data_IF_916290308988
#
_entry.id   IF_916290308988
#
_cell.length_a   1.000
_cell.length_b   1.000
_cell.length_c   1.000
_cell.angle_alpha   90.00
_cell.angle_beta   90.00
_cell.angle_gamma   90.00
#
_symmetry.space_group_name_H-M   'P 1'
#
loop_
_entity.id
_entity.type
_entity.pdbx_description
1 polymer ?
#
# COMPACT_ATOMS: atom_id res chain seq x y z
N UNK A 1 6.13 -4.09 -4.24
CA UNK A 1 5.10 -4.77 -3.00
C UNK A 1 4.40 -4.15 -2.17
N UNK A 2 3.77 -3.03 -2.29
CA UNK A 2 3.39 -1.93 -1.28
C UNK A 2 1.98 -2.96 -0.58
N UNK A 3 2.58 -3.83 0.19
CA UNK A 3 1.93 -3.87 1.37
C UNK A 3 2.03 -2.63 2.45
N UNK A 4 0.50 -3.11 3.37
CA UNK A 4 0.58 -2.27 4.44
C UNK A 4 1.52 -2.46 5.60
N UNK A 5 1.81 -1.89 6.32
CA UNK A 5 3.06 -1.31 7.48
C UNK A 5 3.08 -3.18 8.05
N UNK A 6 1.24 -3.11 8.85
CA UNK A 6 1.55 -4.52 9.56
C UNK A 6 1.43 -5.96 8.94
N UNK A 7 1.09 -5.85 7.90
CA UNK A 7 2.08 -6.75 6.88
C UNK A 7 2.81 -7.43 6.31
N UNK A 8 3.62 -6.49 5.77
CA UNK A 8 5.15 -6.04 5.33
C UNK A 8 5.94 -6.63 6.46
N UNK A 9 5.60 -6.71 7.78
CA UNK A 9 6.77 -7.26 8.85
C UNK A 9 6.59 -8.72 8.59
N UNK A 10 5.24 -9.46 8.10
CA UNK A 10 4.70 -11.08 8.16
C UNK A 10 5.46 -11.33 6.65
N UNK A 11 5.62 -11.13 5.67
CA UNK A 11 6.50 -11.47 4.50
C UNK A 11 7.63 -11.27 4.10
N UNK A 12 8.44 -11.86 3.60
CA UNK A 12 9.57 -12.10 3.26
C UNK A 12 10.18 -10.73 2.57
N UNK A 13 11.20 -10.37 2.65
CA UNK A 13 12.04 -10.21 3.84
C UNK A 13 11.77 -9.72 5.06
N UNK A 14 10.83 -8.66 5.39
CA UNK A 14 10.28 -8.13 6.48
C UNK A 14 10.56 -9.00 7.52
N UNK A 15 9.91 -10.04 7.54
CA UNK A 15 9.79 -11.00 9.06
C UNK A 15 11.05 -11.38 9.18
N UNK A 16 12.49 -11.55 8.30
CA UNK A 16 13.62 -11.76 9.14
C UNK A 16 14.21 -10.38 9.59
N UNK A 17 13.87 -8.78 9.47
CA UNK A 17 14.18 -7.99 9.62
C UNK A 17 13.19 -7.90 11.29
N UNK A 18 12.35 -7.87 11.17
CA UNK A 18 10.66 -8.02 12.17
C UNK A 18 11.62 -9.06 13.37
N UNK A 19 12.02 -10.23 13.10
CA UNK A 19 12.43 -11.30 14.14
C UNK A 19 13.69 -10.59 14.99
N UNK A 20 14.60 -9.97 14.06
CA UNK A 20 16.22 -9.89 14.81
C UNK A 20 15.55 -8.50 16.33
N UNK A 21 14.62 -7.80 15.45
CA UNK A 21 14.56 -6.27 15.94
C UNK A 21 13.62 -6.53 17.34
N UNK A 22 12.88 -7.64 16.95
CA UNK A 22 11.84 -8.36 18.39
C UNK A 22 13.08 -8.46 19.36
N UNK A 23 13.70 -9.69 19.01
CA UNK A 23 14.84 -10.01 19.99
C UNK A 23 15.87 -8.92 20.80
N UNK A 24 16.08 -8.03 19.95
CA UNK A 24 16.70 -7.15 20.35
C UNK A 24 16.22 -6.22 21.36
N UNK A 25 14.62 -5.99 20.94
CA UNK A 25 13.40 -5.14 21.82
C UNK A 25 13.50 -6.00 23.01
N UNK A 26 12.83 -6.69 22.70
CA UNK A 26 12.35 -8.17 24.02
C UNK A 26 13.51 -8.34 25.06
N UNK A 27 14.83 -8.34 24.66
CA UNK A 27 15.95 -8.63 25.34
C UNK A 27 16.61 -7.66 26.24
N UNK A 28 16.38 -6.54 25.40
CA UNK A 28 16.86 -5.25 26.52
C UNK A 28 15.23 -4.63 27.50
N UNK A 29 13.98 -5.05 27.03
CA UNK A 29 12.99 -4.49 28.11
C UNK A 29 13.52 -6.02 29.32
N UNK A 30 13.41 -7.17 28.79
CA UNK A 30 13.76 -8.38 29.72
C UNK A 30 15.02 -7.79 30.85
N UNK A 31 16.04 -7.95 30.28
CA UNK A 31 17.10 -7.13 30.95
C UNK A 31 17.07 -5.76 32.02
N UNK A 32 16.75 -4.80 31.58
CA UNK A 32 16.70 -3.52 31.71
C UNK A 32 15.68 -3.74 33.38
N UNK A 33 14.66 -4.70 32.91
CA UNK A 33 13.35 -5.38 33.67
C UNK A 33 14.14 -5.56 35.02
N UNK A 34 14.42 -7.15 34.51
CA UNK A 34 15.45 -7.51 35.91
C UNK A 34 16.14 -6.52 36.40
N UNK A 35 17.21 -6.06 36.32
CA UNK A 35 18.14 -5.44 37.12
C UNK A 35 17.43 -3.96 37.87
N UNK A 36 16.26 -3.55 37.23
CA UNK A 36 15.31 -2.57 37.41
C UNK A 36 14.84 -3.03 39.40
N UNK A 37 14.45 -4.45 38.89
CA UNK A 37 13.35 -5.33 40.16
C UNK A 37 14.38 -6.27 41.08
N UNK A 38 16.36 -5.64 40.84
CA UNK A 38 17.09 -6.51 41.47
C UNK A 38 16.92 -7.46 41.63
N UNK A 39 16.86 -8.71 40.69
CA UNK A 39 16.72 -10.15 40.54
C UNK A 39 18.20 -10.34 40.82
N UNK A 40 18.36 -11.23 41.59
CA UNK A 40 20.09 -11.34 41.73
C UNK A 40 20.36 -12.25 40.41
N UNK A 41 19.75 -13.42 39.74
CA UNK A 41 19.90 -14.36 39.06
C UNK A 41 19.53 -13.87 37.58
N UNK A 42 19.74 -12.84 37.04
CA UNK A 42 19.51 -11.77 35.95
C UNK A 42 19.37 -13.07 34.74
N UNK A 43 20.85 -13.77 34.76
CA UNK A 43 21.26 -14.40 33.28
C UNK A 43 20.50 -15.39 33.41
N UNK A 44 20.08 -16.40 34.11
CA UNK A 44 19.23 -17.35 34.31
C UNK A 44 18.19 -17.40 34.02
N UNK A 45 17.37 -16.41 35.13
CA UNK A 45 15.94 -15.79 34.58
C UNK A 45 15.81 -15.20 33.20
N UNK A 46 16.69 -14.59 32.59
CA UNK A 46 16.76 -13.75 31.23
C UNK A 46 16.24 -15.30 29.94
N UNK A 47 17.47 -16.39 30.12
CA UNK A 47 17.24 -17.52 29.64
C UNK A 47 15.69 -18.20 29.34
N UNK A 48 15.55 -18.66 30.55
CA UNK A 48 14.46 -18.62 30.80
C UNK A 48 12.85 -18.25 30.36
N UNK A 49 13.21 -16.78 30.16
CA UNK A 49 12.10 -15.80 29.58
C UNK A 49 12.28 -15.46 28.28
N UNK A 50 12.99 -15.32 27.95
CA UNK A 50 13.29 -14.93 26.64
C UNK A 50 12.46 -15.20 24.86
N UNK A 51 12.93 -16.58 25.33
CA UNK A 51 12.34 -17.60 24.08
C UNK A 51 10.75 -17.90 24.18
N UNK A 52 9.97 -18.57 25.12
CA UNK A 52 8.47 -17.90 25.45
C UNK A 52 7.84 -16.37 25.40
N UNK A 53 8.74 -15.47 25.83
CA UNK A 53 8.73 -13.81 25.42
C UNK A 53 8.59 -13.63 23.70
N UNK A 54 9.15 -14.27 22.99
CA UNK A 54 9.41 -13.91 21.88
C UNK A 54 8.75 -14.50 21.32
N UNK A 55 8.20 -15.60 21.23
CA UNK A 55 7.15 -16.44 20.76
C UNK A 55 5.37 -15.93 21.14
N UNK A 56 5.28 -15.61 22.45
CA UNK A 56 4.15 -15.02 22.58
C UNK A 56 4.04 -13.24 21.97
N UNK A 57 4.66 -12.55 22.23
CA UNK A 57 5.02 -11.35 21.15
C UNK A 57 4.45 -11.29 19.77
N UNK A 58 5.43 -12.32 19.55
CA UNK A 58 5.38 -12.59 17.84
C UNK A 58 3.79 -13.24 17.32
N UNK A 59 3.36 -14.49 18.45
CA UNK A 59 1.73 -14.91 17.85
C UNK A 59 0.92 -13.76 18.27
N UNK A 60 1.05 -13.10 19.23
CA UNK A 60 -0.08 -11.85 19.42
C UNK A 60 0.06 -10.82 18.28
N UNK A 61 1.19 -10.54 17.62
CA UNK A 61 1.17 -9.78 16.66
C UNK A 61 0.62 -10.23 15.44
N UNK A 62 0.61 -11.33 15.30
CA UNK A 62 0.32 -12.43 14.13
C UNK A 62 -1.54 -12.09 14.37
N UNK A 63 -1.45 -12.09 15.55
CA UNK A 63 -3.47 -12.48 15.72
C UNK A 63 -4.51 -11.00 15.63
N UNK A 64 -3.44 -9.94 16.61
CA UNK A 64 -3.68 -8.50 15.92
C UNK A 64 -3.51 -7.86 14.55
N UNK A 65 -2.85 -8.86 13.74
CA UNK A 65 -2.80 -8.14 11.93
C UNK A 65 -3.67 -9.27 11.78
N UNK A 66 -4.54 -10.41 11.96
CA UNK A 66 -5.32 -11.22 11.27
C UNK A 66 -6.69 -10.65 11.61
N UNK A 67 -6.65 -9.43 12.82
CA UNK A 67 -8.03 -8.56 12.79
C UNK A 67 -8.25 -7.84 11.53
N UNK A 68 -7.20 -7.07 11.23
CA UNK A 68 -6.77 -5.80 10.29
C UNK A 68 -7.02 -6.94 9.02
N UNK A 69 -6.88 -8.06 8.57
CA UNK A 69 -6.65 -8.21 7.52
C UNK A 69 -8.14 -9.08 7.40
N UNK A 70 -9.37 -9.26 8.18
CA UNK A 70 -10.39 -9.45 8.22
C UNK A 70 -10.98 -8.53 7.39
N UNK A 71 -10.92 -7.04 7.65
CA UNK A 71 -11.58 -5.91 6.64
C UNK A 71 -10.89 -6.19 5.63
N UNK A 72 -9.94 -6.99 5.00
CA UNK A 72 -9.71 -7.22 3.63
C UNK A 72 -10.76 -8.44 2.88
N UNK A 73 -10.80 -9.35 3.50
CA UNK A 73 -11.93 -10.45 2.98
C UNK A 73 -13.42 -9.67 2.80
N UNK A 74 -13.39 -9.16 3.84
CA UNK A 74 -14.85 -8.55 3.56
C UNK A 74 -15.11 -7.30 2.77
N UNK A 75 -13.72 -7.01 2.32
CA UNK A 75 -13.81 -5.83 1.27
C UNK A 75 -14.81 -5.74 -0.02
N UNK A 76 -15.52 -6.70 -0.37
CA UNK A 76 -16.95 -6.68 -1.35
C UNK A 76 -17.84 -6.25 -0.66
N UNK A 77 -17.98 -5.51 0.54
CA UNK A 77 -19.00 -4.55 0.77
C UNK A 77 -18.53 -3.47 0.72
N UNK A 78 -18.95 -2.59 0.05
CA UNK A 78 -18.96 -1.16 -0.46
C UNK A 78 -18.65 -0.34 1.07
N UNK A 79 -19.12 -0.65 1.93
CA UNK A 79 -18.84 0.63 3.14
C UNK A 79 -18.05 0.03 4.18
N UNK A 80 -17.59 -1.51 4.00
CA UNK A 80 -16.40 -1.60 4.51
C UNK A 80 -15.23 -1.62 3.32
N UNK A 81 -15.25 -1.41 2.19
CA UNK A 81 -13.81 -0.69 1.53
C UNK A 81 -13.90 0.42 1.65
N UNK A 82 -14.66 1.17 1.40
CA UNK A 82 -14.67 2.36 1.50
C UNK A 82 -13.70 3.04 2.82
N UNK A 83 -14.57 2.83 3.84
CA UNK A 83 -14.25 3.02 5.53
C UNK A 83 -13.15 2.55 5.94
N UNK A 84 -13.09 1.24 5.86
CA UNK A 84 -12.07 0.34 6.69
C UNK A 84 -11.09 -0.34 5.59
N UNK A 85 -11.13 -1.12 5.12
CA UNK A 85 -10.00 -1.86 3.82
C UNK A 85 -9.13 -0.93 2.91
N UNK A 86 -9.54 -0.27 2.44
CA UNK A 86 -8.49 0.60 1.49
C UNK A 86 -7.77 1.66 2.45
N UNK A 87 -9.04 2.66 3.32
CA UNK A 87 -8.15 3.42 4.18
C UNK A 87 -6.81 2.47 5.13
N UNK A 88 -7.36 1.31 6.19
CA UNK A 88 -6.12 0.67 6.95
C UNK A 88 -5.12 0.56 6.48
N UNK A 89 -5.22 0.26 4.83
CA UNK A 89 -3.78 -0.34 4.07
C UNK A 89 -2.77 0.68 3.78
N UNK A 90 -3.60 2.24 3.59
CA UNK A 90 -2.99 3.34 3.12
C UNK A 90 -2.32 3.97 4.73
N UNK A 91 -3.70 4.71 5.27
CA UNK A 91 -3.42 5.42 6.66
C UNK A 91 -4.61 5.00 7.36
N UNK A 92 -4.07 4.15 8.82
CA UNK A 92 -5.32 4.50 9.73
C UNK A 92 -5.94 5.52 10.08
N UNK A 93 -5.25 6.83 10.03
CA UNK A 93 -5.86 7.78 10.67
C UNK A 93 -6.72 8.44 9.83
N UNK A 94 -7.30 7.97 8.39
CA UNK A 94 -7.77 8.42 7.14
C UNK A 94 -9.62 8.96 7.67
N UNK A 95 -10.00 7.84 8.24
CA UNK A 95 -11.39 8.29 9.18
C UNK A 95 -11.67 7.72 10.39
N UNK A 96 -12.09 8.25 11.30
CA UNK A 96 -12.58 7.36 12.20
C UNK A 96 -12.92 6.19 12.85
N UNK A 97 -13.43 5.57 11.60
CA UNK A 97 -14.06 4.23 11.72
C UNK A 97 -12.29 3.52 11.25
N UNK A 98 -11.42 3.70 10.38
CA UNK A 98 -10.03 2.65 10.24
C UNK A 98 -9.43 3.06 11.47
N UNK A 99 -9.56 4.03 12.53
CA UNK A 99 -8.50 4.65 13.31
C UNK A 99 -9.16 3.44 14.88
N UNK A 100 -10.70 3.65 14.44
CA UNK A 100 -11.09 2.72 15.83
C UNK A 100 -10.85 1.26 15.72
N UNK A 101 -10.50 0.75 14.22
CA UNK A 101 -11.09 -0.70 14.27
C UNK A 101 -8.80 -0.66 14.40
N UNK A 102 -8.43 -0.07 14.04
CA UNK A 102 -6.96 -0.41 14.25
C UNK A 102 -6.48 -0.55 15.57
N UNK A 103 -7.48 0.82 16.43
CA UNK A 103 -7.24 0.15 18.03
C UNK A 103 -7.90 -0.69 18.68
N UNK A 104 -8.76 -1.41 18.37
CA UNK A 104 -9.48 -2.77 18.54
C UNK A 104 -8.21 -4.03 18.21
N UNK A 105 -7.75 -3.86 16.76
CA UNK A 105 -6.66 -5.02 16.69
C UNK A 105 -5.32 -4.42 17.31
N UNK A 106 -5.18 -3.41 17.65
CA UNK A 106 -3.84 -2.68 18.70
C UNK A 106 -4.27 -3.67 20.19
N UNK A 107 -5.48 -3.32 20.53
CA UNK A 107 -5.69 -3.76 21.79
C UNK A 107 -6.41 -5.35 22.32
N UNK A 108 -6.65 -6.13 21.37
CA UNK A 108 -6.74 -6.99 20.85
C UNK A 108 -5.00 -7.83 21.09
N UNK A 109 -4.18 -7.26 20.24
CA UNK A 109 -2.90 -7.76 20.07
C UNK A 109 -2.15 -7.60 21.59
N UNK A 110 -2.35 -6.03 22.18
CA UNK A 110 -1.49 -5.88 23.11
C UNK A 110 -2.27 -6.82 24.24
N UNK A 111 -3.59 -6.89 24.41
CA UNK A 111 -3.96 -7.94 25.75
C UNK A 111 -3.26 -9.48 25.54
N UNK A 112 -3.35 -9.86 24.62
CA UNK A 112 -2.69 -11.33 24.39
C UNK A 112 -1.62 -11.13 24.48
N UNK A 113 -0.16 -10.21 24.23
CA UNK A 113 0.65 -9.94 24.91
C UNK A 113 0.81 -10.02 26.54
N UNK A 114 -0.08 -9.46 26.78
CA UNK A 114 0.17 -9.06 28.27
C UNK A 114 -0.34 -10.75 29.04
N UNK A 115 -1.79 -11.25 28.52
CA UNK A 115 -2.38 -12.20 28.94
C UNK A 115 -1.28 -13.28 28.96
N UNK A 116 -0.74 -13.69 27.76
CA UNK A 116 0.15 -15.03 27.65
C UNK A 116 1.61 -14.96 27.82
N UNK A 117 2.11 -13.72 28.19
CA UNK A 117 3.87 -13.60 28.83
C UNK A 117 2.94 -13.89 30.47
N UNK A 118 2.10 -13.30 30.86
CA UNK A 118 1.27 -13.91 32.59
C UNK A 118 1.08 -15.42 32.60
N UNK A 119 0.99 -16.04 31.94
CA UNK A 119 0.46 -17.06 31.87
C UNK A 119 1.27 -18.39 31.31
N UNK A 120 2.17 -17.75 30.17
CA UNK A 120 3.15 -19.09 29.76
C UNK A 120 4.19 -18.24 29.95
N UNK A 121 5.13 -17.10 29.72
CA UNK A 121 6.47 -16.51 30.08
C UNK A 121 6.80 -16.75 31.85
N UNK A 122 5.24 -15.66 32.24
CA UNK A 122 6.08 -15.85 34.12
C UNK A 122 5.21 -17.19 34.69
N UNK A 123 5.43 -18.77 34.31
CA UNK A 123 4.91 -19.69 34.92
C UNK A 123 6.55 -20.42 34.48
N UNK A 124 7.19 -19.86 34.17
CA UNK A 124 8.75 -20.49 33.61
C UNK A 124 9.74 -20.24 35.12
N UNK A 125 9.49 -18.93 35.83
CA UNK A 125 10.15 -18.34 36.75
C UNK A 125 9.44 -18.31 37.78
N UNK A 126 10.37 -18.15 39.20
CA UNK A 126 9.37 -17.56 40.41
C UNK A 126 10.32 -16.83 40.87
N UNK A 127 9.47 -15.59 40.85
CA UNK A 127 9.91 -14.37 41.98
C UNK A 127 8.59 -13.84 42.78
N UNK A 128 9.08 -13.74 43.95
CA UNK A 128 8.64 -13.06 44.97
C UNK A 128 8.54 -11.62 44.98
N UNK A 129 6.87 -11.24 45.69
CA UNK A 129 6.52 -9.84 45.48
C UNK A 129 5.78 -9.50 43.96
N UNK A 130 5.18 -10.16 43.48
CA UNK A 130 4.63 -9.58 42.24
C UNK A 130 6.05 -9.14 41.14
N UNK A 131 6.81 -9.39 41.36
CA UNK A 131 7.95 -9.41 40.10
C UNK A 131 6.92 -9.55 38.48
N UNK A 132 6.79 -10.74 38.73
CA UNK A 132 6.33 -11.50 37.45
C UNK A 132 5.27 -10.50 36.69
N UNK A 133 4.87 -10.01 37.45
CA UNK A 133 3.08 -9.44 37.10
C UNK A 133 3.58 -7.70 36.58
N UNK A 134 5.10 -7.16 37.15
CA UNK A 134 5.65 -6.28 36.41
C UNK A 134 6.39 -6.34 35.08
N UNK A 135 7.39 -7.57 35.30
CA UNK A 135 8.44 -7.95 33.81
C UNK A 135 6.75 -8.14 32.91
N UNK A 136 5.95 -9.06 33.14
CA UNK A 136 4.89 -9.08 31.82
C UNK A 136 4.01 -7.47 31.62
N UNK A 137 3.61 -6.84 32.82
CA UNK A 137 3.43 -5.46 31.79
C UNK A 137 4.23 -4.41 31.46
N UNK A 138 5.79 -4.60 31.63
CA UNK A 138 7.06 -3.61 30.59
C UNK A 138 7.09 -4.26 29.76
N UNK A 139 7.06 -5.71 29.45
CA UNK A 139 6.95 -6.08 28.09
C UNK A 139 5.84 -5.59 27.21
N UNK A 140 4.67 -6.36 27.82
CA UNK A 140 3.32 -5.60 26.68
C UNK A 140 3.80 -4.31 26.41
N UNK A 141 3.99 -2.98 27.58
CA UNK A 141 3.97 -1.97 26.68
C UNK A 141 5.21 -2.05 25.89
N UNK A 142 6.50 -2.08 25.82
CA UNK A 142 7.11 -1.58 24.91
C UNK A 142 7.24 -3.16 23.63
N UNK A 143 6.91 -3.82 24.12
CA UNK A 143 6.23 -4.84 22.77
C UNK A 143 4.86 -4.63 21.92
N UNK A 144 4.07 -3.86 22.44
CA UNK A 144 3.02 -3.96 21.96
C UNK A 144 3.37 -3.22 20.14
N UNK A 145 2.17 -3.67 19.72
CA UNK A 145 2.26 -3.01 17.71
C UNK A 145 2.12 -2.20 17.56
N UNK A 146 3.01 -1.42 18.11
CA UNK A 146 2.60 0.65 17.84
C UNK A 146 2.39 0.92 16.05
N UNK A 147 3.50 -0.37 15.32
CA UNK A 147 3.30 -0.46 13.64
C UNK A 147 2.39 -0.16 13.15
N UNK A 148 0.82 -1.04 13.64
CA UNK A 148 -0.28 -0.77 13.35
C UNK A 148 -1.04 0.44 12.81
N UNK A 149 -0.16 1.39 13.49
CA UNK A 149 -0.78 2.63 13.44
C UNK A 149 0.51 3.66 12.53
N UNK A 150 1.41 2.92 11.94
CA UNK A 150 2.56 3.65 11.01
C UNK A 150 1.69 3.56 9.71
N UNK A 151 1.37 4.85 9.60
CA UNK A 151 0.86 4.95 7.72
C UNK A 151 2.29 4.35 6.56
N UNK A 152 1.03 3.71 5.71
CA UNK A 152 2.06 3.16 4.35
C UNK A 152 2.43 4.52 4.05
N UNK A 153 3.72 4.85 3.15
CA UNK A 153 3.89 5.76 2.96
C UNK A 153 3.77 5.66 1.32
N UNK A 154 2.38 5.56 0.82
CA UNK A 154 1.79 5.28 -0.36
C UNK A 154 1.55 6.96 -0.83
N UNK A 155 2.76 7.55 -1.80
CA UNK A 155 1.96 8.71 -2.45
C UNK A 155 1.32 7.91 -3.69
N UNK A 156 -0.30 8.29 -3.48
CA UNK A 156 -1.13 8.53 -3.98
C UNK A 156 -1.65 9.36 -4.61
N UNK A 157 -0.93 9.58 -6.37
CA UNK A 157 -1.11 10.54 -6.96
C UNK A 157 -2.68 11.00 -7.20
N UNK A 158 -3.42 12.20 -6.81
CA UNK A 158 -4.34 12.06 -7.63
C UNK A 158 -4.36 12.40 -8.80
N UNK A 159 -5.36 12.13 -9.80
CA UNK A 159 -5.74 12.28 -10.95
C UNK A 159 -5.79 13.47 -11.51
N UNK A 160 -5.02 14.39 -12.59
CA UNK A 160 -5.12 15.48 -12.74
C UNK A 160 -6.82 15.39 -13.82
N UNK A 161 -8.02 16.76 -12.97
CA UNK A 161 -9.01 16.37 -13.78
C UNK A 161 -8.09 17.41 -15.25
N UNK A 162 -9.24 16.74 -16.30
CA UNK A 162 -8.84 17.67 -17.38
C UNK A 162 -10.25 18.24 -17.66
N UNK A 163 -9.97 19.75 -17.66
CA UNK A 163 -11.26 20.76 -17.74
C UNK A 163 -11.24 20.86 -19.29
N UNK A 164 -12.62 21.31 -19.21
CA UNK A 164 -13.08 21.49 -20.59
C UNK A 164 -12.85 22.31 -21.34
N UNK A 165 -11.70 23.35 -20.50
CA UNK A 165 -10.89 24.54 -21.25
C UNK A 165 -9.37 24.11 -21.65
N UNK A 166 -9.56 22.89 -21.34
CA UNK A 166 -7.74 22.43 -21.53
C UNK A 166 -8.32 21.27 -23.07
N UNK A 167 -9.48 20.79 -23.66
CA UNK A 167 -9.74 20.38 -24.62
C UNK A 167 -9.45 21.08 -26.06
N UNK A 168 -9.56 21.91 -26.37
CA UNK A 168 -8.53 22.78 -27.49
C UNK A 168 -6.86 22.39 -27.44
N UNK A 169 -6.48 22.73 -25.98
CA UNK A 169 -5.28 22.44 -25.98
C UNK A 169 -4.49 21.20 -25.94
N UNK A 170 -5.37 20.39 -25.87
CA UNK A 170 -4.71 18.72 -26.51
C UNK A 170 -5.37 18.25 -28.07
N UNK A 171 -6.44 18.56 -28.30
CA UNK A 171 -6.45 18.83 -29.87
C UNK A 171 -5.35 18.99 -30.56
N UNK A 172 -4.36 20.45 -30.11
CA UNK A 172 -3.73 20.84 -30.58
C UNK A 172 -2.22 19.64 -31.45
N UNK A 173 -2.58 18.67 -30.17
CA UNK A 173 -1.39 17.86 -30.18
C UNK A 173 -1.30 16.79 -31.55
N UNK A 174 -2.48 16.84 -32.33
CA UNK A 174 -2.98 15.95 -32.97
C UNK A 174 -1.99 16.25 -34.47
N UNK A 175 -1.51 17.30 -34.86
CA UNK A 175 -0.62 17.59 -35.64
C UNK A 175 1.23 17.54 -35.27
N UNK A 176 1.21 16.38 -34.23
CA UNK A 176 2.43 16.68 -33.56
C UNK A 176 3.22 15.47 -34.30
N UNK A 177 4.92 15.50 -34.56
CA UNK A 177 5.15 14.28 -34.91
C UNK A 177 5.28 13.42 -33.16
N UNK A 178 4.59 11.92 -33.43
CA UNK A 178 5.44 11.12 -32.37
C UNK A 178 6.62 10.73 -32.05
N UNK A 179 7.40 11.15 -32.94
CA UNK A 179 8.91 11.26 -32.81
C UNK A 179 9.50 12.45 -32.43
N UNK A 180 8.56 13.39 -31.98
CA UNK A 180 9.00 14.58 -30.84
C UNK A 180 8.61 14.28 -29.37
N UNK A 181 9.28 13.66 -28.72
CA UNK A 181 9.65 13.12 -27.46
C UNK A 181 9.01 14.14 -26.47
N UNK A 182 9.34 15.16 -26.58
CA UNK A 182 9.19 16.64 -25.85
C UNK A 182 7.72 17.24 -26.01
N UNK A 183 7.14 17.22 -27.08
CA UNK A 183 6.06 17.26 -26.98
C UNK A 183 4.92 16.39 -26.81
N UNK A 184 5.16 15.65 -27.26
CA UNK A 184 4.55 14.05 -26.48
C UNK A 184 4.69 13.71 -24.79
N UNK A 185 5.56 14.32 -24.06
CA UNK A 185 5.64 14.76 -22.56
C UNK A 185 4.99 15.70 -22.46
N UNK A 186 4.59 16.08 -22.76
CA UNK A 186 3.74 18.06 -22.85
C UNK A 186 2.27 16.99 -22.49
N UNK A 187 1.40 16.58 -24.06
CA UNK A 187 0.93 16.02 -24.23
C UNK A 187 0.34 15.20 -22.82
N UNK A 188 1.19 13.85 -22.16
CA UNK A 188 1.48 13.55 -20.93
C UNK A 188 0.86 14.00 -19.95
N UNK A 189 1.64 15.35 -19.75
CA UNK A 189 1.45 16.15 -18.69
C UNK A 189 0.17 16.56 -18.57
N UNK A 190 -0.18 16.66 -19.71
CA UNK A 190 -1.79 17.66 -19.36
C UNK A 190 -3.07 15.93 -19.35
N UNK A 191 -3.12 14.80 -19.75
CA UNK A 191 -3.62 13.76 -19.47
C UNK A 191 -3.96 13.57 -17.76
N UNK A 192 -4.82 12.95 -17.78
CA UNK A 192 -5.59 12.22 -15.94
C UNK A 192 -4.62 11.54 -14.94
N UNK A 193 -3.48 10.80 -15.90
CA UNK A 193 -2.61 10.09 -15.86
C UNK A 193 -0.90 10.43 -15.74
N UNK A 194 -0.83 11.80 -16.24
CA UNK A 194 -0.22 12.88 -15.69
C UNK A 194 1.30 12.78 -14.57
N UNK A 195 0.43 12.21 -13.88
CA UNK A 195 1.12 11.79 -12.57
C UNK A 195 2.82 11.15 -12.75
N UNK A 196 3.53 12.04 -12.27
CA UNK A 196 5.04 11.73 -12.27
C UNK A 196 5.55 10.03 -12.86
N UNK A 197 5.28 10.13 -14.55
CA UNK A 197 6.05 9.65 -15.24
C UNK A 197 7.38 9.94 -15.59
N UNK A 198 8.18 8.60 -15.53
CA UNK A 198 9.71 8.97 -15.56
C UNK A 198 9.86 8.68 -17.17
N UNK A 199 9.30 8.71 -18.26
CA UNK A 199 9.68 8.65 -19.67
C UNK A 199 8.38 7.98 -20.31
N UNK A 200 7.71 8.82 -21.70
CA UNK A 200 7.18 8.20 -22.75
C UNK A 200 7.59 8.07 -23.98
N UNK A 201 7.36 7.50 -24.77
CA UNK A 201 8.11 6.74 -26.12
C UNK A 201 7.16 6.09 -26.99
N UNK A 202 7.16 6.70 -27.84
CA UNK A 202 6.66 5.82 -29.08
C UNK A 202 7.10 4.88 -30.24
N UNK A 203 7.52 3.32 -30.28
CA UNK A 203 7.34 2.88 -31.34
C UNK A 203 6.51 2.85 -32.23
N UNK A 204 7.37 3.30 -33.66
CA UNK A 204 6.25 3.50 -35.12
C UNK A 204 6.83 2.64 -36.13
N UNK A 205 8.38 2.00 -35.82
CA UNK A 205 8.46 1.32 -36.62
C UNK A 205 8.55 -0.42 -36.16
N UNK A 206 7.57 -0.52 -35.19
CA UNK A 206 6.88 -2.34 -34.75
C UNK A 206 6.00 -1.83 -35.06
N UNK A 207 5.28 -3.22 -35.29
CA UNK A 207 3.75 -4.04 -35.30
C UNK A 207 3.46 -4.26 -33.50
N UNK A 208 2.94 -4.60 -32.88
CA UNK A 208 2.01 -3.29 -32.60
C UNK A 208 2.63 -1.57 -32.53
N UNK A 209 1.90 -0.89 -33.22
CA UNK A 209 2.44 0.52 -33.16
C UNK A 209 2.25 1.35 -32.18
N UNK A 210 3.10 1.41 -30.70
CA UNK A 210 2.82 1.19 -29.55
C UNK A 210 3.49 3.54 -28.88
N UNK A 211 2.35 3.61 -27.63
CA UNK A 211 3.03 4.77 -27.16
C UNK A 211 3.22 3.85 -25.33
N UNK A 212 4.42 3.91 -25.16
CA UNK A 212 4.43 3.58 -23.81
C UNK A 212 4.65 4.56 -22.98
N UNK A 213 3.98 4.80 -21.77
CA UNK A 213 4.16 5.62 -20.47
C UNK A 213 4.71 4.73 -19.61
N UNK A 214 6.20 5.58 -19.03
CA UNK A 214 6.86 4.34 -17.45
C UNK A 214 6.72 5.29 -16.46
N UNK A 215 6.34 4.98 -15.52
CA UNK A 215 5.85 5.04 -14.02
C UNK A 215 7.59 5.23 -13.46
N UNK A 216 7.62 6.63 -12.35
CA UNK A 216 8.90 6.32 -11.61
C UNK A 216 8.31 5.20 -10.56
N UNK A 217 8.77 4.85 -10.08
CA UNK A 217 9.07 3.94 -9.08
C UNK A 217 8.40 4.10 -7.60
N UNK A 218 7.70 3.08 -7.44
CA UNK A 218 7.03 3.32 -5.89
C UNK A 218 6.00 4.51 -6.22
N UNK A 219 5.16 4.96 -7.18
CA UNK A 219 3.79 5.41 -7.50
C UNK A 219 2.71 4.50 -7.29
N UNK A 220 1.73 4.63 -6.59
CA UNK A 220 0.16 4.07 -7.41
C UNK A 220 -0.22 4.33 -8.44
N UNK A 221 -0.33 3.48 -9.36
CA UNK A 221 -1.07 3.65 -10.75
C UNK A 221 -2.18 4.70 -10.49
N UNK A 222 -2.90 5.31 -11.18
CA UNK A 222 -4.16 5.92 -11.11
C UNK A 222 -4.77 4.75 -11.69
N UNK A 223 -6.46 5.00 -11.34
CA UNK A 223 -7.48 3.96 -11.41
C UNK A 223 -7.37 3.61 -12.56
N UNK A 224 -7.98 1.99 -12.84
CA UNK A 224 -7.88 1.59 -14.21
C UNK A 224 -8.58 2.58 -15.10
N UNK A 225 -9.77 2.88 -14.86
CA UNK A 225 -10.67 4.14 -15.69
C UNK A 225 -10.07 5.01 -16.13
N UNK A 226 -9.13 5.59 -15.22
CA UNK A 226 -7.92 6.76 -15.62
C UNK A 226 -6.93 6.59 -17.03
N UNK A 227 -6.82 4.95 -16.60
CA UNK A 227 -5.54 4.83 -17.63
C UNK A 227 -6.31 3.97 -19.15
N UNK A 228 -7.73 3.62 -18.77
CA UNK A 228 -8.10 3.65 -19.95
C UNK A 228 -8.52 4.93 -20.82
N UNK A 229 -9.50 6.10 -20.01
CA UNK A 229 -9.41 7.57 -20.97
C UNK A 229 -8.45 7.93 -21.21
N UNK A 230 -6.95 7.87 -20.84
CA UNK A 230 -6.00 8.26 -21.11
C UNK A 230 -5.53 7.66 -22.33
N UNK A 231 -5.75 6.11 -22.09
CA UNK A 231 -5.55 5.53 -23.39
C UNK A 231 -6.44 5.94 -24.48
N UNK A 232 -7.95 6.21 -24.33
CA UNK A 232 -8.74 6.45 -25.78
C UNK A 232 -8.44 8.02 -26.20
N UNK A 233 -7.74 8.66 -25.71
CA UNK A 233 -7.38 10.33 -25.78
C UNK A 233 -6.49 10.08 -26.71
N UNK A 234 -5.20 9.51 -26.52
CA UNK A 234 -4.06 9.07 -26.63
C UNK A 234 -4.71 8.49 -28.47
N UNK A 235 -5.54 7.25 -28.40
CA UNK A 235 -5.56 6.90 -29.59
C UNK A 235 -6.59 7.72 -30.61
N UNK A 236 -7.43 8.06 -29.93
CA UNK A 236 -8.29 9.43 -30.84
C UNK A 236 -7.16 10.04 -30.96
N UNK A 237 -6.05 11.03 -30.61
CA UNK A 237 -5.12 11.87 -31.26
C UNK A 237 -4.26 11.37 -32.37
N UNK A 238 -3.89 10.45 -32.31
CA UNK A 238 -2.82 9.32 -33.29
C UNK A 238 -3.39 8.34 -33.57
N UNK A 239 -4.45 8.49 -34.73
CA UNK A 239 -4.65 7.11 -35.57
C UNK A 239 -3.96 5.92 -35.81
N UNK A 240 -2.21 6.51 -36.08
CA UNK A 240 -1.62 5.22 -36.25
C UNK A 240 -0.99 4.89 -35.51
N UNK A 241 -1.10 4.71 -33.93
CA UNK A 241 -0.62 4.02 -32.64
C UNK A 241 -2.15 2.78 -33.19
N UNK A 242 -1.34 1.86 -32.72
CA UNK A 242 -2.57 0.57 -32.50
C UNK A 242 -2.73 0.54 -31.00
N UNK A 243 -1.78 0.60 -30.08
CA UNK A 243 -1.76 0.33 -28.46
C UNK A 243 -1.08 1.20 -27.51
N UNK A 244 -1.70 1.38 -26.88
CA UNK A 244 -0.82 2.05 -25.73
C UNK A 244 -0.74 1.02 -24.44
N UNK A 245 0.62 1.07 -23.90
CA UNK A 245 0.83 0.88 -22.56
C UNK A 245 1.49 1.87 -21.39
N UNK A 246 0.75 1.58 -20.44
CA UNK A 246 1.64 2.15 -19.19
C UNK A 246 2.75 0.79 -18.71
N UNK A 247 3.40 1.07 -18.22
CA UNK A 247 4.49 0.45 -17.37
C UNK A 247 5.08 1.26 -15.79
N UNK A 248 4.00 0.36 -14.62
CA UNK A 248 4.35 0.88 -13.19
C UNK A 248 5.04 -0.38 -12.27
N UNK A 249 5.98 0.47 -11.81
CA UNK A 249 6.93 -0.89 -11.24
C UNK A 249 7.18 -2.15 -11.60
N UNK A 250 7.25 -2.38 -13.02
CA UNK A 250 7.55 -3.32 -13.95
C UNK A 250 6.11 -4.04 -14.72
N UNK A 251 5.30 -3.71 -14.62
CA UNK A 251 3.72 -4.41 -14.86
C UNK A 251 3.16 -3.45 -16.01
N UNK A 252 3.19 -4.10 -16.86
CA UNK A 252 2.36 -3.78 -18.08
C UNK A 252 1.03 -3.37 -18.18
N UNK A 253 0.60 -2.37 -18.08
CA UNK A 253 -1.53 -2.21 -18.29
C UNK A 253 -1.27 -1.42 -20.11
N UNK A 254 -1.78 -2.59 -20.45
CA UNK A 254 -1.90 -2.43 -22.11
C UNK A 254 -3.41 -2.38 -22.19
N UNK A 255 -4.09 -1.14 -23.72
CA UNK A 255 -4.83 -0.74 -24.08
C UNK A 255 -4.72 -0.54 -25.65
N UNK A 256 -5.12 -1.80 -26.00
CA UNK A 256 -5.00 -2.18 -27.61
C UNK A 256 -6.68 -1.12 -28.46
N UNK A 257 -6.19 -0.70 -29.81
CA UNK A 257 -7.11 0.30 -30.13
C UNK A 257 -8.32 -0.62 -30.22
N UNK A 258 -8.24 -1.62 -30.57
CA UNK A 258 -9.54 -2.85 -31.68
C UNK A 258 -10.30 -3.19 -30.08
N UNK A 259 -10.06 -3.09 -28.79
CA UNK A 259 -10.46 -3.19 -27.49
C UNK A 259 -11.57 -1.99 -26.66
N UNK A 260 -10.54 -0.87 -27.05
CA UNK A 260 -11.12 0.44 -26.66
C UNK A 260 -12.10 1.09 -27.90
N UNK A 261 -11.72 0.73 -28.73
CA UNK A 261 -13.09 1.09 -30.02
C UNK A 261 -14.30 0.21 -29.68
N UNK A 262 -14.03 -1.20 -29.18
CA UNK A 262 -15.32 -2.00 -29.00
C UNK A 262 -16.21 -1.05 -27.91
N UNK A 263 -15.47 -1.01 -26.24
CA UNK A 263 -16.39 0.07 -25.26
C UNK A 263 -16.83 1.33 -25.70
N UNK A 264 -15.83 2.19 -27.03
CA UNK A 264 -17.01 3.03 -27.57
C UNK A 264 -17.40 2.92 -29.28
N UNK A 265 -18.62 1.60 -28.45
CA UNK A 265 -19.41 1.17 -29.59
C UNK A 265 -18.95 1.47 -31.32
N UNK A 266 -17.36 1.55 -31.75
CA UNK A 266 -16.67 1.38 -32.84
C UNK A 266 -16.29 2.70 -33.68
N UNK A 267 -16.79 3.54 -32.34
CA UNK A 267 -17.07 4.99 -32.86
C UNK A 267 -15.38 6.05 -32.13
N UNK A 268 -14.50 5.08 -31.52
CA UNK A 268 -13.80 6.43 -31.10
C UNK A 268 -13.01 7.03 -32.22
N UNK A 269 -12.76 6.37 -33.15
CA UNK A 269 -11.83 7.91 -34.02
C UNK A 269 -13.25 9.19 -34.87
N UNK A 270 -14.52 8.67 -34.58
CA UNK A 270 -15.89 9.63 -35.06
C UNK A 270 -15.62 10.23 -33.99
N UNK A 271 -15.90 9.96 -32.74
CA UNK A 271 -16.13 10.76 -31.09
C UNK A 271 -15.22 12.18 -31.59
N UNK A 272 -15.62 13.60 -30.40
CA UNK A 272 -14.90 14.61 -30.53
C UNK A 272 -14.49 14.49 -29.00
N UNK A 273 -13.27 15.00 -29.20
CA UNK A 273 -13.04 14.97 -27.14
C UNK A 273 -13.89 15.24 -26.17
N UNK A 274 -14.63 16.55 -26.39
CA UNK A 274 -15.82 16.37 -25.53
C UNK A 274 -16.47 15.40 -25.49
N UNK A 275 -17.12 14.65 -26.40
CA UNK A 275 -17.98 13.34 -25.91
C UNK A 275 -17.13 12.49 -25.59
N UNK A 276 -15.98 12.09 -25.61
CA UNK A 276 -15.26 11.19 -24.98
C UNK A 276 -14.93 11.38 -23.47
N UNK A 277 -14.44 12.58 -23.19
CA UNK A 277 -14.89 13.25 -21.82
C UNK A 277 -15.94 12.99 -21.09
N UNK A 278 -17.00 13.31 -21.81
CA UNK A 278 -18.61 13.28 -21.21
C UNK A 278 -18.90 11.60 -21.39
N UNK A 279 -18.41 11.10 -21.81
CA UNK A 279 -18.14 9.17 -21.92
C UNK A 279 -17.87 8.44 -19.78
N UNK A 280 -16.87 9.28 -19.93
CA UNK A 280 -16.00 8.91 -18.96
C UNK A 280 -16.26 9.90 -17.77
N UNK A 281 -17.55 10.73 -17.53
CA UNK A 281 -17.63 11.08 -16.36
C UNK A 281 -19.20 11.09 -15.85
N UNK A 282 -20.05 10.01 -16.57
CA UNK A 282 -20.85 9.42 -16.48
C UNK A 282 -21.25 8.00 -15.57
#
# INVERSE_FOLDING_TARGET
MNYPSWVAYLVSPGLFIYLIVLFFLVSAVIILTLKKLKVIKVQETYKKIILPALIVTFLSYVAGTLVLLLTQFLAKFDWINIKLAEPLVINPFTNIYSFLYTLLAFAVSTGLIFYLNKIITMNTIRLSNGKEFRIALLLTIFTAPYIFFIPAQVTKVRPNEIKTQDVSKIEEYKAISLTDTKKLKELVGQLGSANAYKEVKADINNKPTTITITYKDGIKTPDDQVLEKDSAILLYLFPKIERVDFVVDGIYYTFDYNIINTIHQNRLREMSLKELLEYYEM
#
